data_IF_486726248942
#
_entry.id   IF_486726248942
#
_cell.length_a   1.000
_cell.length_b   1.000
_cell.length_c   1.000
_cell.angle_alpha   90.00
_cell.angle_beta   90.00
_cell.angle_gamma   90.00
#
_symmetry.space_group_name_H-M   'P 1'
#
loop_
_entity.id
_entity.type
_entity.pdbx_description
1 polymer ?
#
# COMPACT_ATOMS: atom_id res chain seq x y z
N UNK A 1 -22.07 -10.85 -7.40
CA UNK A 1 -22.45 -10.74 -6.05
C UNK A 1 -22.94 -9.62 -5.38
N UNK A 2 -22.32 -8.23 -5.06
CA UNK A 2 -21.96 -7.53 -4.50
C UNK A 2 -23.64 -6.73 -5.41
N UNK A 3 -23.03 -6.58 -6.62
CA UNK A 3 -24.07 -5.57 -7.46
C UNK A 3 -25.45 -6.59 -7.53
N UNK A 4 -25.72 -8.09 -7.31
CA UNK A 4 -27.17 -8.77 -6.69
C UNK A 4 -27.58 -8.40 -5.13
N UNK A 5 -26.76 -7.80 -4.44
CA UNK A 5 -27.21 -7.63 -3.12
C UNK A 5 -28.05 -6.11 -2.99
N UNK A 6 -27.13 -5.54 -3.90
CA UNK A 6 -27.87 -4.05 -4.24
C UNK A 6 -28.53 -3.62 -5.20
N UNK A 7 -29.44 -4.84 -5.60
CA UNK A 7 -30.76 -4.12 -6.69
C UNK A 7 -31.90 -4.54 -6.13
N UNK A 8 -32.08 -5.05 -4.34
CA UNK A 8 -33.75 -5.21 -4.05
C UNK A 8 -33.97 -3.98 -3.41
N UNK A 9 -35.09 -3.14 -3.62
CA UNK A 9 -35.90 -2.29 -3.01
C UNK A 9 -35.34 -1.00 -3.01
N UNK A 10 -35.88 0.42 -3.64
CA UNK A 10 -35.10 1.66 -3.52
C UNK A 10 -34.64 2.01 -3.00
N UNK A 11 -35.14 2.01 -1.07
CA UNK A 11 -34.31 1.93 -0.32
C UNK A 11 -33.20 1.12 0.18
N UNK A 12 -32.48 0.17 -0.61
CA UNK A 12 -31.01 -0.29 -0.44
C UNK A 12 -29.50 -0.40 -0.68
N UNK A 13 -30.06 0.84 -1.97
CA UNK A 13 -28.91 1.27 -2.72
C UNK A 13 -27.48 2.17 -1.95
N UNK A 14 -27.27 1.70 -0.83
CA UNK A 14 -25.92 2.49 -0.54
C UNK A 14 -25.25 1.15 -0.13
N UNK A 15 -24.32 1.57 -1.28
CA UNK A 15 -22.79 0.87 -1.40
C UNK A 15 -21.65 1.58 -1.38
N UNK A 16 -20.91 1.23 -0.30
CA UNK A 16 -19.59 2.54 0.21
C UNK A 16 -18.23 0.94 0.13
N UNK A 17 -17.29 1.38 -0.91
CA UNK A 17 -16.30 0.48 -0.99
C UNK A 17 -15.26 1.75 -1.24
N UNK A 18 -13.87 0.90 -0.62
CA UNK A 18 -12.77 1.18 -0.35
C UNK A 18 -11.89 0.71 -0.81
N UNK A 19 -10.59 1.09 -1.79
CA UNK A 19 -9.49 0.73 -1.85
C UNK A 19 -8.43 1.07 -2.82
N UNK A 20 -7.28 0.72 -3.35
CA UNK A 20 -6.45 1.19 -3.65
C UNK A 20 -6.06 0.66 -4.95
N UNK A 21 -6.22 1.09 -6.17
CA UNK A 21 -5.70 0.10 -7.12
C UNK A 21 -3.88 0.01 -7.55
N UNK A 22 -3.54 0.98 -7.22
CA UNK A 22 -1.91 0.40 -7.25
C UNK A 22 -1.16 -1.23 -6.04
N UNK A 23 -2.41 -1.16 -4.81
CA UNK A 23 -1.83 -2.08 -4.12
C UNK A 23 -3.11 -3.99 -4.48
N UNK A 24 -3.40 -3.94 -6.00
CA UNK A 24 -3.55 -4.81 -6.43
C UNK A 24 -3.12 -6.46 -6.94
N UNK A 25 -2.62 -6.71 -5.55
CA UNK A 25 -1.67 -7.89 -5.44
C UNK A 25 -2.28 -9.15 -5.81
N UNK A 26 -3.14 -9.55 -5.71
CA UNK A 26 -3.94 -11.11 -5.78
C UNK A 26 -4.71 -11.27 -7.55
N UNK A 27 -3.72 -10.23 -8.73
CA UNK A 27 -4.51 -11.01 -9.53
C UNK A 27 -4.57 -12.26 -10.49
N UNK A 28 -3.44 -13.06 -9.68
CA UNK A 28 -3.62 -14.39 -9.65
C UNK A 28 -4.51 -15.68 -9.25
N UNK A 29 -5.09 -14.68 -8.27
CA UNK A 29 -6.64 -14.98 -7.91
C UNK A 29 -7.59 -14.39 -9.01
N UNK A 30 -7.54 -14.15 -9.71
CA UNK A 30 -8.53 -13.02 -10.65
C UNK A 30 -8.90 -11.58 -10.28
N UNK A 31 -8.03 -11.17 -8.95
CA UNK A 31 -8.56 -9.62 -8.96
C UNK A 31 -8.07 -9.59 -10.00
N UNK A 32 -8.89 -7.90 -10.06
CA UNK A 32 -8.30 -7.21 -10.87
C UNK A 32 -9.31 -5.37 -10.32
N UNK A 33 -7.79 -4.99 -11.03
CA UNK A 33 -8.37 -3.26 -10.41
C UNK A 33 -8.84 -2.56 -11.42
N UNK A 34 -9.99 -3.34 -12.49
CA UNK A 34 -10.62 -2.27 -13.13
C UNK A 34 -11.99 -2.47 -12.68
N UNK A 35 -12.38 -3.08 -11.57
CA UNK A 35 -13.45 -3.25 -10.62
C UNK A 35 -13.58 -2.25 -9.78
N UNK A 36 -12.35 -1.73 -9.69
CA UNK A 36 -11.90 -0.53 -8.61
C UNK A 36 -12.58 0.59 -9.72
N UNK A 37 -11.88 0.60 -10.69
CA UNK A 37 -11.63 1.42 -11.31
C UNK A 37 -12.71 2.10 -12.67
N UNK A 38 -13.45 1.04 -13.08
CA UNK A 38 -14.30 1.71 -13.89
C UNK A 38 -15.26 0.57 -13.75
N UNK A 39 -15.59 -0.28 -13.68
CA UNK A 39 -16.90 -0.88 -13.48
C UNK A 39 -17.51 -0.51 -12.02
N UNK A 40 -17.60 -0.01 -11.39
CA UNK A 40 -17.85 0.48 -9.94
C UNK A 40 -18.85 1.59 -10.64
N UNK A 41 -18.25 2.41 -10.83
CA UNK A 41 -18.83 4.15 -11.51
C UNK A 41 -19.95 3.30 -12.52
N UNK A 42 -19.66 2.58 -13.55
CA UNK A 42 -20.43 2.19 -14.49
C UNK A 42 -22.14 1.39 -13.66
N UNK A 43 -21.46 0.78 -13.09
CA UNK A 43 -22.57 0.02 -12.02
C UNK A 43 -23.65 0.79 -11.11
N UNK A 44 -22.74 2.06 -10.45
CA UNK A 44 -23.39 2.76 -9.45
C UNK A 44 -23.43 4.09 -10.01
N UNK A 45 -23.85 4.67 -10.67
CA UNK A 45 -23.55 6.14 -12.00
C UNK A 45 -23.54 6.76 -10.72
N UNK A 46 -24.64 7.15 -9.96
CA UNK A 46 -24.85 8.09 -8.57
C UNK A 46 -23.91 7.72 -7.75
N UNK A 47 -22.32 7.45 -7.91
CA UNK A 47 -21.42 7.01 -6.78
C UNK A 47 -20.43 8.56 -7.06
N UNK A 48 -20.29 8.71 -5.60
CA UNK A 48 -18.71 10.18 -5.07
C UNK A 48 -17.60 9.14 -4.81
N UNK A 49 -16.85 9.25 -5.75
CA UNK A 49 -15.35 9.08 -5.83
C UNK A 49 -14.84 9.94 -4.74
N UNK A 50 -13.78 9.75 -3.48
CA UNK A 50 -13.50 10.71 -2.80
C UNK A 50 -11.75 9.70 -2.70
N UNK A 51 -10.92 10.61 -3.08
CA UNK A 51 -9.63 10.31 -3.33
C UNK A 51 -8.87 11.56 -2.28
N UNK A 52 -7.78 10.24 -1.12
CA UNK A 52 -7.55 10.51 0.02
C UNK A 52 -5.69 10.20 -0.34
N UNK A 53 -5.31 12.03 -0.80
CA UNK A 53 -4.20 11.92 -0.47
C UNK A 53 -3.37 11.60 0.42
N UNK A 54 -3.76 12.27 1.75
CA UNK A 54 -3.25 12.15 2.69
C UNK A 54 -2.22 11.13 3.55
N UNK A 55 -1.51 10.48 3.63
CA UNK A 55 -0.48 9.53 4.32
C UNK A 55 -0.49 9.62 5.74
N UNK A 56 -0.91 9.33 6.40
CA UNK A 56 -0.44 9.03 8.40
C UNK A 56 0.39 8.10 8.57
N UNK A 57 0.81 7.54 7.64
CA UNK A 57 1.55 5.82 8.65
C UNK A 57 2.84 6.17 8.54
N UNK A 58 3.58 7.10 6.81
CA UNK A 58 4.82 6.98 6.87
C UNK A 58 5.61 8.26 6.91
N UNK A 59 6.71 8.23 6.91
CA UNK A 59 7.51 9.32 7.17
C UNK A 59 7.31 10.17 5.82
N UNK A 60 8.25 11.01 5.52
CA UNK A 60 8.23 11.69 4.04
C UNK A 60 9.44 10.53 2.94
N UNK A 61 10.43 10.39 3.93
CA UNK A 61 11.35 9.56 3.34
C UNK A 61 11.24 8.03 2.79
N UNK A 62 10.18 7.64 3.32
CA UNK A 62 9.42 5.85 2.77
C UNK A 62 8.37 6.71 2.02
N UNK A 63 7.58 7.28 1.91
CA UNK A 63 6.64 7.72 1.07
C UNK A 63 7.09 8.26 -0.24
N UNK A 64 8.33 9.05 -0.38
CA UNK A 64 9.08 9.85 -1.65
C UNK A 64 9.63 8.36 -1.94
N UNK A 65 10.31 7.43 -1.47
CA UNK A 65 10.79 6.21 -2.21
C UNK A 65 9.70 5.35 -2.87
N UNK A 66 8.76 4.73 -1.95
CA UNK A 66 7.70 4.52 -2.56
C UNK A 66 6.42 4.72 -3.76
N UNK A 67 6.57 6.20 -3.86
CA UNK A 67 6.03 7.08 -5.00
C UNK A 67 6.70 6.77 -6.11
N UNK A 68 7.81 6.88 -5.76
CA UNK A 68 9.56 6.95 -6.78
C UNK A 68 8.85 5.53 -7.52
N UNK A 69 9.00 4.61 -6.70
CA UNK A 69 8.94 3.38 -7.49
C UNK A 69 7.46 3.50 -8.32
N UNK A 70 6.32 3.60 -7.70
CA UNK A 70 4.91 3.83 -8.40
C UNK A 70 4.96 4.69 -9.64
N UNK A 71 5.55 5.73 -9.73
CA UNK A 71 5.74 6.53 -10.92
C UNK A 71 6.31 5.95 -11.98
N UNK A 72 7.30 5.09 -12.13
CA UNK A 72 7.34 4.46 -12.86
C UNK A 72 6.59 3.29 -13.75
N UNK A 73 5.36 3.28 -12.79
CA UNK A 73 4.54 1.84 -13.56
C UNK A 73 3.88 2.85 -14.46
N UNK A 74 3.05 2.17 -15.44
CA UNK A 74 1.88 2.51 -16.21
C UNK A 74 0.43 2.41 -15.85
N UNK A 75 0.25 2.87 -15.09
CA UNK A 75 -1.21 2.83 -14.25
C UNK A 75 -2.09 4.31 -14.61
N UNK A 76 -3.27 4.23 -15.67
CA UNK A 76 -3.43 5.75 -16.05
C UNK A 76 -4.25 6.19 -15.15
N UNK A 77 -5.01 5.72 -13.91
CA UNK A 77 -5.89 5.96 -13.22
C UNK A 77 -5.30 6.40 -10.95
N UNK A 78 -4.16 6.08 -11.36
CA UNK A 78 -3.97 6.41 -9.94
C UNK A 78 -4.32 7.88 -9.23
N UNK A 79 -3.72 7.76 -7.59
CA UNK A 79 -3.34 9.19 -7.10
C UNK A 79 -2.09 9.67 -7.92
N UNK A 80 -2.17 10.93 -8.27
CA UNK A 80 -0.98 11.21 -8.67
C UNK A 80 0.34 11.69 -7.98
N UNK A 81 -0.57 12.23 -6.80
CA UNK A 81 0.41 12.71 -5.35
C UNK A 81 0.20 11.97 -3.99
N UNK A 82 1.11 11.53 -3.10
CA UNK A 82 0.46 11.24 -1.45
C UNK A 82 1.38 12.13 -1.28
N UNK A 83 0.78 12.90 0.24
CA UNK A 83 1.21 13.88 0.87
C UNK A 83 1.37 13.17 2.66
N UNK A 84 2.75 13.08 2.81
CA UNK A 84 3.10 12.80 4.24
C UNK A 84 2.35 14.21 5.37
N UNK A 85 1.53 13.84 6.25
CA UNK A 85 0.57 14.48 7.48
C UNK A 85 1.39 14.31 8.70
N UNK A 86 2.39 13.49 8.69
CA UNK A 86 3.32 13.72 9.94
C UNK A 86 4.18 14.61 10.29
N UNK A 87 3.89 14.88 11.55
CA UNK A 87 4.88 16.50 12.17
C UNK A 87 6.44 15.82 12.38
N UNK A 88 6.47 14.72 12.23
CA UNK A 88 8.58 14.77 12.20
C UNK A 88 8.91 14.83 11.46
N UNK A 89 8.08 15.28 10.13
CA UNK A 89 9.48 15.89 8.68
C UNK A 89 10.19 14.71 8.03
N UNK A 90 11.50 14.85 7.94
CA UNK A 90 11.92 13.71 7.51
C UNK A 90 12.10 12.52 7.91
N UNK A 91 11.48 11.27 8.09
CA UNK A 91 12.26 10.09 9.01
C UNK A 91 13.32 9.74 8.37
N UNK A 92 13.56 8.40 9.02
CA UNK A 92 15.55 8.37 8.35
C UNK A 92 15.67 7.96 7.12
N UNK A 93 16.39 8.15 6.17
CA UNK A 93 16.60 7.85 5.29
C UNK A 93 16.21 6.12 4.78
N UNK A 94 15.96 5.80 3.91
CA UNK A 94 15.71 4.27 3.30
C UNK A 94 17.10 3.44 2.80
N UNK A 95 17.76 2.37 3.62
CA UNK A 95 18.78 1.47 3.48
C UNK A 95 18.16 0.61 2.50
N UNK A 96 19.08 0.61 1.79
CA UNK A 96 19.57 -0.81 0.32
C UNK A 96 20.95 -1.46 1.18
N UNK A 97 21.04 -2.80 1.23
CA UNK A 97 22.10 -3.39 1.70
C UNK A 97 22.05 -4.67 1.05
N UNK A 98 23.49 -4.79 0.01
CA UNK A 98 23.38 -5.82 -0.66
C UNK A 98 24.66 -6.82 -0.73
N UNK A 99 24.00 -7.99 -0.24
CA UNK A 99 24.53 -9.05 0.01
C UNK A 99 25.24 -10.21 -0.75
N UNK A 100 26.16 -10.94 -0.95
CA UNK A 100 26.90 -11.89 -1.69
C UNK A 100 26.31 -13.22 -1.36
N UNK A 101 25.44 -13.93 -0.51
CA UNK A 101 24.48 -14.63 -0.72
C UNK A 101 23.50 -14.82 0.45
N UNK A 102 22.31 -15.47 0.41
CA UNK A 102 21.42 -15.21 1.47
C UNK A 102 21.65 -15.73 2.86
N UNK A 103 22.99 -16.37 3.37
CA UNK A 103 23.34 -16.95 4.52
C UNK A 103 23.96 -15.34 5.38
N UNK A 104 24.68 -14.85 4.45
CA UNK A 104 25.52 -13.42 5.04
C UNK A 104 24.05 -12.20 5.02
N UNK A 105 23.01 -12.31 4.10
CA UNK A 105 22.14 -11.72 3.98
C UNK A 105 21.10 -11.92 5.75
N UNK A 106 20.87 -13.05 5.70
CA UNK A 106 20.40 -13.20 7.42
C UNK A 106 21.13 -12.68 8.45
N UNK A 107 22.18 -13.01 8.37
CA UNK A 107 23.48 -12.60 9.60
C UNK A 107 23.64 -11.11 9.58
N UNK A 108 23.33 -10.05 8.48
CA UNK A 108 23.54 -8.83 8.21
C UNK A 108 21.98 -8.28 8.98
N UNK A 109 20.87 -8.82 8.57
CA UNK A 109 19.29 -8.70 9.48
C UNK A 109 19.60 -8.66 10.23
N UNK A 110 19.85 -9.89 11.13
CA UNK A 110 19.49 -10.62 12.50
C UNK A 110 20.63 -9.66 13.37
N UNK A 111 21.90 -8.62 12.78
CA UNK A 111 22.56 -8.23 13.48
C UNK A 111 22.19 -6.45 13.70
N UNK A 112 21.80 -6.09 12.30
CA UNK A 112 20.81 -4.95 12.74
C UNK A 112 19.83 -4.96 13.43
N UNK A 113 19.16 -5.58 13.31
CA UNK A 113 17.88 -5.69 14.18
C UNK A 113 18.50 -6.02 15.92
N UNK A 114 19.18 -6.86 16.04
CA UNK A 114 20.37 -6.82 17.27
C UNK A 114 20.59 -5.06 17.70
N UNK A 115 21.27 -4.68 17.17
CA UNK A 115 21.48 -3.13 17.26
C UNK A 115 20.01 -2.44 17.54
N UNK A 116 19.31 -2.39 16.77
CA UNK A 116 18.25 -1.23 17.08
C UNK A 116 17.38 -1.49 18.34
N UNK A 117 17.21 -2.86 18.53
CA UNK A 117 16.52 -2.96 19.66
C UNK A 117 17.50 -3.08 20.85
N UNK A 118 19.03 -2.87 20.65
CA UNK A 118 19.33 -2.25 22.20
C UNK A 118 19.42 -0.55 22.55
N UNK A 119 19.09 -0.18 20.92
CA UNK A 119 18.84 1.43 21.13
C UNK A 119 17.81 2.25 21.93
N UNK A 120 16.50 1.54 21.47
CA UNK A 120 14.91 1.89 21.90
C UNK A 120 14.30 0.45 22.00
N UNK A 121 14.07 1.18 23.55
CA UNK A 121 12.89 0.21 24.66
C UNK A 121 11.50 -0.72 23.26
N UNK A 122 10.95 0.59 22.77
CA UNK A 122 9.62 0.20 22.01
C UNK A 122 9.84 0.08 20.37
N UNK A 123 10.88 -0.52 20.14
CA UNK A 123 11.46 -1.08 18.80
C UNK A 123 10.38 -1.98 18.33
N UNK A 124 9.93 -1.87 16.98
CA UNK A 124 8.87 -2.74 16.67
C UNK A 124 9.53 -2.95 14.91
N UNK A 125 9.69 -4.24 14.66
CA UNK A 125 10.31 -4.79 13.61
C UNK A 125 9.56 -5.83 12.88
N UNK A 126 9.31 -6.05 11.61
CA UNK A 126 8.98 -6.94 10.45
C UNK A 126 9.78 -7.53 9.69
N UNK A 127 10.16 -8.86 9.15
CA UNK A 127 10.78 -8.87 8.23
C UNK A 127 9.77 -9.47 7.14
N UNK A 128 9.79 -9.08 5.99
CA UNK A 128 9.02 -9.37 5.11
C UNK A 128 9.86 -9.83 3.76
N UNK A 129 9.37 -11.39 3.72
CA UNK A 129 9.86 -12.26 2.57
C UNK A 129 8.80 -12.12 1.39
N UNK A 130 9.15 -12.43 -0.08
CA UNK A 130 8.56 -12.63 -1.01
C UNK A 130 7.76 -14.23 -1.03
N UNK A 131 8.11 -15.29 -0.14
CA UNK A 131 8.43 -16.37 -0.61
C UNK A 131 8.16 -17.04 0.99
N UNK A 132 7.54 -18.18 1.20
CA UNK A 132 7.78 -18.81 2.12
C UNK A 132 8.74 -20.24 2.01
N UNK A 133 9.90 -20.33 1.85
CA UNK A 133 10.97 -21.18 1.61
C UNK A 133 11.38 -21.89 3.04
#
# INVERSE_FOLDING_TARGET
>A
IIKHLCRGNDDAKHVFVVGDVDQTIYTWRGASADHMRDMFLKDFPHSVCYRLKDNYRSTKDILGVAQSLISTLQNSDRVDEFRAVRKDGHGVPVDVFVYSNPVEEGMGIAQDIKSRLGEHDDCRIAVLLRTHA
#
